data_IF_804879504108
#
_entry.id   IF_804879504108
#
_cell.length_a   1.000
_cell.length_b   1.000
_cell.length_c   1.000
_cell.angle_alpha   90.00
_cell.angle_beta   90.00
_cell.angle_gamma   90.00
#
_symmetry.space_group_name_H-M   'P 1'
#
loop_
_entity.id
_entity.type
_entity.pdbx_description
1 polymer ?
#
# COMPACT_ATOMS: atom_id res chain seq x y z
N UNK A 1 17.33 -3.04 9.34
CA UNK A 1 17.12 -3.08 8.58
C UNK A 1 16.93 -2.82 7.85
N UNK A 2 17.12 -2.70 8.00
CA UNK A 2 16.77 -2.33 7.17
C UNK A 2 16.26 -1.93 6.67
N UNK A 3 16.20 -2.65 6.38
CA UNK A 3 15.83 -2.83 6.15
C UNK A 3 15.21 -2.10 5.43
N UNK A 4 14.71 -1.45 5.17
CA UNK A 4 14.10 -0.93 4.69
C UNK A 4 14.46 0.29 4.45
N UNK A 5 14.08 0.84 2.89
CA UNK A 5 13.55 1.28 2.59
C UNK A 5 13.03 1.35 1.52
N UNK A 6 11.60 2.38 1.01
CA UNK A 6 10.79 2.48 -0.23
C UNK A 6 10.06 3.39 0.09
N UNK A 7 8.84 3.57 -1.45
CA UNK A 7 7.79 3.64 -2.07
C UNK A 7 6.91 4.31 -2.73
N UNK A 8 6.11 4.63 -3.39
CA UNK A 8 4.78 4.80 -3.77
C UNK A 8 3.94 5.29 -5.37
N UNK A 9 3.31 5.88 -6.21
CA UNK A 9 2.54 5.49 -6.39
C UNK A 9 1.74 6.08 -8.30
N UNK A 10 1.62 5.74 -9.10
CA UNK A 10 1.21 5.95 -9.94
C UNK A 10 0.20 6.11 -11.05
N UNK A 11 0.12 6.54 -11.91
CA UNK A 11 -1.05 6.98 -12.53
C UNK A 11 -1.68 6.47 -14.17
N UNK A 12 -0.50 6.38 -14.95
CA UNK A 12 -1.30 6.39 -15.88
C UNK A 12 -1.78 5.13 -16.15
N UNK A 13 -1.60 4.27 -15.11
CA UNK A 13 -2.42 3.45 -15.06
C UNK A 13 -3.40 3.45 -14.18
N UNK A 14 -3.89 4.64 -13.66
CA UNK A 14 -4.57 5.64 -12.77
C UNK A 14 -6.19 4.20 -12.42
N UNK A 15 -6.72 4.20 -13.57
CA UNK A 15 -8.28 3.18 -13.54
C UNK A 15 -7.23 1.37 -12.90
N UNK A 16 -6.55 1.34 -13.71
CA UNK A 16 -6.06 -0.40 -13.05
C UNK A 16 -5.70 -0.27 -11.73
N UNK A 17 -4.78 0.78 -11.21
CA UNK A 17 -4.33 0.89 -9.37
C UNK A 17 -5.97 0.87 -8.80
N UNK A 18 -6.88 1.84 -9.47
CA UNK A 18 -7.92 1.62 -9.00
C UNK A 18 -8.84 0.72 -8.60
N UNK A 19 -9.17 -0.19 -9.68
CA UNK A 19 -9.78 -1.25 -9.01
C UNK A 19 -8.72 -1.78 -8.59
N UNK A 20 -7.48 -2.10 -8.55
CA UNK A 20 -6.82 -3.02 -7.67
C UNK A 20 -6.92 -1.97 -6.11
N UNK A 21 -6.93 -1.49 -5.96
CA UNK A 21 -7.17 -1.02 -4.53
C UNK A 21 -8.50 -1.14 -3.96
N UNK A 22 -9.71 -0.96 -5.24
CA UNK A 22 -11.19 -1.56 -4.67
C UNK A 22 -11.04 -3.30 -4.31
N UNK A 23 -10.29 -3.89 -5.21
CA UNK A 23 -10.34 -5.68 -5.08
C UNK A 23 -9.27 -5.95 -4.05
N UNK A 24 -8.53 -4.85 -3.75
CA UNK A 24 -7.49 -5.47 -2.35
C UNK A 24 -7.58 -4.93 -1.21
N UNK A 25 -8.54 -3.54 -1.22
CA UNK A 25 -8.80 -2.87 0.18
C UNK A 25 -9.41 -4.42 1.14
N UNK A 26 -9.24 -3.85 2.39
CA UNK A 26 -9.95 -4.72 3.71
C UNK A 26 -9.14 -6.33 3.35
N UNK A 27 -8.27 -6.49 3.26
CA UNK A 27 -7.10 -7.52 2.91
C UNK A 27 -7.90 -8.02 4.60
N UNK A 28 -8.04 -9.38 4.68
CA UNK A 28 -8.36 -9.85 5.88
C UNK A 28 -6.91 -10.54 6.71
N UNK A 29 -6.81 -11.02 7.80
CA UNK A 29 -5.46 -12.03 8.23
C UNK A 29 -4.93 -13.04 7.50
N UNK A 30 -5.90 -13.79 7.22
CA UNK A 30 -5.33 -15.01 6.32
C UNK A 30 -4.51 -14.67 4.79
N UNK A 31 -5.40 -13.60 4.49
CA UNK A 31 -5.20 -13.08 2.95
C UNK A 31 -3.70 -12.15 2.80
N UNK A 32 -3.26 -11.57 4.16
CA UNK A 32 -1.94 -11.22 4.69
C UNK A 32 -0.91 -12.17 4.87
N UNK A 33 -1.48 -13.33 5.17
CA UNK A 33 -0.29 -14.64 5.68
C UNK A 33 -0.13 -15.23 4.63
N UNK A 34 -1.24 -15.11 3.57
CA UNK A 34 -0.92 -15.90 2.55
C UNK A 34 -0.08 -15.22 1.46
N UNK A 35 -0.11 -13.63 1.58
CA UNK A 35 0.83 -12.77 0.88
C UNK A 35 2.47 -13.00 1.24
N UNK A 36 2.65 -13.18 3.18
CA UNK A 36 4.06 -13.32 3.50
C UNK A 36 4.35 -14.30 2.77
N UNK A 37 3.93 -15.46 2.87
CA UNK A 37 4.23 -16.46 2.80
C UNK A 37 4.63 -16.64 1.46
N UNK A 38 4.06 -16.21 0.41
CA UNK A 38 4.57 -16.34 -1.18
C UNK A 38 5.57 -15.19 -1.22
N UNK A 39 5.97 -14.19 -0.77
CA UNK A 39 6.72 -13.37 -1.11
C UNK A 39 8.16 -13.37 -1.10
N UNK A 40 8.98 -13.01 -1.96
CA UNK A 40 10.17 -13.15 -2.19
C UNK A 40 11.02 -12.55 -0.67
N UNK A 41 10.38 -11.62 -0.71
CA UNK A 41 11.03 -10.65 0.41
C UNK A 41 10.18 -9.44 0.97
N UNK A 42 10.50 -9.71 2.49
CA UNK A 42 9.27 -8.73 3.50
C UNK A 42 10.33 -7.54 3.93
N UNK A 43 9.38 -6.21 3.88
CA UNK A 43 10.07 -5.74 4.42
C UNK A 43 9.50 -4.33 5.12
N UNK A 44 9.37 -4.82 6.46
CA UNK A 44 8.36 -3.74 7.40
C UNK A 44 9.04 -2.54 8.08
N UNK A 45 8.30 -1.63 8.09
CA UNK A 45 8.61 -0.17 8.69
C UNK A 45 9.61 0.15 7.76
N UNK A 46 9.62 0.35 6.41
CA UNK A 46 10.58 0.82 5.46
C UNK A 46 10.48 1.99 5.26
N UNK A 47 11.95 3.05 6.19
CA UNK A 47 11.90 4.22 6.13
C UNK A 47 12.44 4.68 4.82
N UNK A 48 12.07 5.80 4.55
CA UNK A 48 12.08 6.41 3.31
C UNK A 48 12.31 7.96 3.00
N UNK A 49 13.06 8.51 2.59
CA UNK A 49 13.37 10.03 1.92
C UNK A 49 13.75 10.16 0.61
N UNK A 50 13.00 11.38 0.83
CA UNK A 50 12.71 12.11 -0.57
C UNK A 50 12.94 13.57 -0.63
N UNK A 51 13.54 13.89 -1.73
CA UNK A 51 13.72 15.40 -1.90
C UNK A 51 13.20 15.82 -3.29
N UNK A 52 12.24 17.12 -3.31
CA UNK A 52 11.73 17.10 -4.71
C UNK A 52 11.86 18.92 -5.21
N UNK A 53 12.74 19.28 -5.36
CA UNK A 53 13.25 20.23 -5.46
C UNK A 53 13.59 21.00 -4.53
N UNK A 54 12.84 21.75 -3.66
CA UNK A 54 13.58 21.93 -2.81
C UNK A 54 12.52 21.49 -1.24
N UNK A 55 11.73 20.68 -1.76
CA UNK A 55 11.00 20.18 -0.72
C UNK A 55 11.41 18.59 -0.24
N UNK A 56 11.71 18.29 0.92
CA UNK A 56 12.41 17.20 1.86
C UNK A 56 10.93 16.45 2.64
N UNK A 57 11.04 15.34 1.81
CA UNK A 57 9.58 14.39 2.76
C UNK A 57 10.41 13.12 2.82
N UNK A 58 9.97 12.86 4.51
CA UNK A 58 10.31 11.74 4.75
C UNK A 58 9.23 10.55 5.56
N UNK A 59 9.36 9.48 5.52
CA UNK A 59 8.28 8.72 6.17
C UNK A 59 8.66 7.26 6.19
N UNK A 60 7.69 6.35 6.47
CA UNK A 60 7.84 5.03 6.96
C UNK A 60 6.59 4.43 6.08
N UNK A 61 6.99 2.88 5.63
CA UNK A 61 6.12 2.43 4.72
C UNK A 61 5.72 1.57 5.66
N UNK A 62 4.76 0.76 5.81
CA UNK A 62 4.32 0.02 6.81
C UNK A 62 4.31 -1.97 6.56
N UNK A 63 4.58 -1.75 5.51
CA UNK A 63 4.77 -2.92 4.64
C UNK A 63 5.05 -3.14 3.48
N UNK A 64 5.85 -3.47 2.82
CA UNK A 64 6.61 -3.53 1.68
C UNK A 64 6.76 -4.79 1.36
N UNK A 65 6.39 -5.59 0.00
CA UNK A 65 6.16 -7.22 -0.15
C UNK A 65 6.98 -7.03 -1.95
N UNK A 66 8.17 -7.96 -1.72
CA UNK A 66 8.68 -8.01 -3.26
C UNK A 66 8.10 -9.65 -3.75
N UNK A 67 6.82 -9.23 -4.41
CA UNK A 67 6.46 -10.40 -4.72
C UNK A 67 7.60 -11.59 -6.31
N UNK A 68 8.04 -10.64 -7.14
CA UNK A 68 9.00 -11.33 -7.33
C UNK A 68 9.73 -10.17 -8.28
N UNK A 69 10.54 -10.21 -9.16
CA UNK A 69 11.68 -9.18 -9.51
C UNK A 69 10.80 -7.96 -10.32
N UNK A 70 9.34 -8.40 -11.14
CA UNK A 70 8.58 -7.66 -11.45
C UNK A 70 6.96 -7.36 -11.03
N UNK A 71 6.97 -7.36 -9.36
CA UNK A 71 5.85 -7.62 -8.40
C UNK A 71 6.35 -7.09 -7.02
N UNK A 72 5.36 -6.21 -6.81
CA UNK A 72 5.90 -5.35 -5.48
C UNK A 72 4.33 -5.26 -5.05
N UNK A 73 4.36 -5.40 -3.72
CA UNK A 73 2.67 -4.95 -3.08
C UNK A 73 3.25 -3.95 -1.82
N UNK A 74 2.68 -3.01 -1.64
CA UNK A 74 2.64 -1.74 -0.94
C UNK A 74 1.39 -2.35 0.27
N UNK A 75 1.27 -2.12 1.73
CA UNK A 75 0.04 -2.70 2.53
C UNK A 75 0.71 -1.47 3.61
N UNK A 76 -0.55 -1.05 3.71
CA UNK A 76 -0.83 0.64 4.41
C UNK A 76 -1.26 0.08 5.83
N UNK A 77 -0.94 0.16 7.10
CA UNK A 77 -2.02 -0.14 7.91
C UNK A 77 -3.06 0.93 8.16
N UNK A 78 -4.16 1.12 8.63
CA UNK A 78 -5.11 1.92 9.17
C UNK A 78 -6.11 1.68 10.13
N UNK A 79 -6.38 2.42 10.95
CA UNK A 79 -6.90 1.85 12.70
C UNK A 79 -8.38 2.57 11.87
N UNK A 80 -8.95 2.83 11.27
CA UNK A 80 -10.36 3.45 10.61
C UNK A 80 -11.08 2.63 11.28
N UNK A 81 -12.40 3.21 11.50
CA UNK A 81 -13.34 2.11 11.86
C UNK A 81 -14.63 2.55 11.05
N UNK A 82 -15.08 1.44 9.89
CA UNK A 82 -16.14 1.89 9.93
C UNK A 82 -17.42 2.30 10.66
N UNK A 83 -17.94 3.74 9.87
CA UNK A 83 -18.88 3.87 10.67
C UNK A 83 -20.38 3.83 9.64
N UNK A 84 -20.14 3.78 8.30
CA UNK A 84 -20.95 3.58 7.43
C UNK A 84 -21.92 2.20 7.22
N UNK A 85 -23.16 2.20 7.57
CA UNK A 85 -23.52 0.91 7.20
C UNK A 85 -23.46 0.29 5.70
N UNK A 86 -23.11 1.07 4.41
CA UNK A 86 -22.71 0.44 3.47
C UNK A 86 -21.36 0.56 3.30
N UNK A 87 -20.79 -0.75 3.51
CA UNK A 87 -19.62 -1.00 3.30
C UNK A 87 -18.93 -0.19 1.78
N UNK A 88 -19.64 -0.58 0.80
CA UNK A 88 -19.20 -0.30 -0.61
C UNK A 88 -18.62 1.17 -0.32
N UNK A 89 -19.58 2.08 0.07
CA UNK A 89 -19.15 3.40 0.21
C UNK A 89 -18.23 4.14 1.40
N UNK A 90 -18.42 3.27 2.02
CA UNK A 90 -17.33 3.00 2.86
C UNK A 90 -15.45 3.27 2.43
N UNK A 91 -15.72 2.15 1.58
CA UNK A 91 -14.46 1.95 1.02
C UNK A 91 -14.31 2.62 0.06
N UNK A 92 -14.80 3.39 -0.69
CA UNK A 92 -15.04 4.31 -1.52
C UNK A 92 -14.54 5.48 -0.62
N UNK A 93 -14.66 5.71 -0.01
CA UNK A 93 -14.74 7.26 0.41
C UNK A 93 -13.14 6.92 1.32
N UNK A 94 -13.10 5.65 1.63
CA UNK A 94 -11.38 5.69 2.37
C UNK A 94 -10.48 5.82 1.22
N UNK A 95 -11.04 4.71 -0.03
CA UNK A 95 -9.36 4.62 -1.20
C UNK A 95 -9.50 6.30 -1.90
N UNK A 96 -10.65 7.22 -1.97
CA UNK A 96 -10.14 8.18 -1.98
C UNK A 96 -9.55 9.49 -1.26
N UNK A 97 -9.75 9.27 -0.40
CA UNK A 97 -9.14 9.84 0.94
C UNK A 97 -7.64 9.16 0.94
N UNK A 98 -7.28 8.22 1.04
CA UNK A 98 -5.96 8.02 0.91
C UNK A 98 -4.82 7.76 -0.22
N UNK A 99 -6.09 7.68 -1.13
CA UNK A 99 -5.16 7.46 -2.40
C UNK A 99 -3.93 8.51 -2.67
N UNK A 100 -3.57 9.48 -2.39
CA UNK A 100 -2.89 10.10 -2.67
C UNK A 100 -1.70 9.85 -1.94
N UNK A 101 -1.66 9.49 -0.60
CA UNK A 101 -0.37 9.00 0.33
C UNK A 101 -0.59 7.46 -0.83
N UNK A 102 -1.25 6.62 -1.34
CA UNK A 102 -0.89 5.67 -1.53
C UNK A 102 0.09 5.62 -3.30
N UNK A 103 -0.25 6.98 -3.49
CA UNK A 103 0.31 7.20 -5.08
C UNK A 103 1.91 7.81 -4.53
N UNK A 104 2.05 8.31 -3.57
CA UNK A 104 3.42 9.12 -3.34
C UNK A 104 4.39 8.10 -2.90
N UNK A 105 3.57 6.65 -1.93
CA UNK A 105 4.27 5.48 -1.81
C UNK A 105 4.61 5.14 -2.73
N UNK A 106 4.08 4.57 -3.71
CA UNK A 106 4.42 3.72 -5.15
C UNK A 106 5.58 5.11 -6.08
N UNK A 107 5.13 6.24 -6.11
CA UNK A 107 6.13 6.92 -6.68
C UNK A 107 7.85 6.77 -5.97
N UNK A 108 7.74 6.68 -4.86
CA UNK A 108 8.80 6.89 -4.25
C UNK A 108 9.66 5.44 -4.10
N UNK A 109 9.09 3.93 -3.77
CA UNK A 109 9.34 3.08 -4.00
C UNK A 109 9.67 2.69 -5.20
N UNK A 110 9.22 3.09 -6.71
CA UNK A 110 9.87 3.04 -8.02
C UNK A 110 11.07 4.22 -8.06
N UNK A 111 11.29 5.26 -7.37
CA UNK A 111 12.58 6.10 -7.37
C UNK A 111 13.33 4.95 -6.58
N UNK A 112 13.32 4.65 -5.45
CA UNK A 112 14.63 4.03 -4.50
C UNK A 112 15.38 2.99 -5.45
N UNK A 113 14.10 2.00 -5.69
CA UNK A 113 14.60 0.88 -5.92
C UNK A 113 14.83 0.98 -7.81
N UNK A 114 14.74 1.92 -8.38
CA UNK A 114 15.00 2.17 -10.11
C UNK A 114 14.30 1.19 -10.57
N UNK A 115 12.54 0.89 -10.19
CA UNK A 115 11.86 0.11 -11.18
C UNK A 115 11.45 0.26 -12.16
N UNK A 116 11.55 0.15 -13.18
CA UNK A 116 11.13 -0.41 -14.56
C UNK A 116 9.71 0.11 -14.46
N UNK A 117 9.27 0.94 -15.61
CA UNK A 117 7.71 1.17 -15.77
C UNK A 117 6.71 -0.57 -16.15
N UNK A 118 7.75 -1.38 -16.14
CA UNK A 118 6.61 -2.16 -16.37
C UNK A 118 6.68 -2.95 -15.42
N UNK A 119 7.30 -2.66 -14.05
CA UNK A 119 7.22 -3.62 -13.04
C UNK A 119 5.82 -3.28 -12.16
N UNK A 120 5.16 -4.28 -11.72
CA UNK A 120 3.85 -3.63 -11.12
C UNK A 120 3.73 -3.54 -9.80
N UNK A 121 3.27 -2.34 -9.20
CA UNK A 121 3.00 -1.87 -8.10
C UNK A 121 1.90 -2.12 -7.46
N UNK A 122 1.42 -2.63 -6.52
CA UNK A 122 -0.16 -2.73 -6.17
C UNK A 122 0.12 -1.83 -4.88
N UNK A 123 -1.42 -1.22 -4.53
CA UNK A 123 -1.17 -0.47 -3.25
C UNK A 123 -2.54 -1.14 -1.98
N UNK A 124 -2.17 -1.56 -1.29
CA UNK A 124 -3.55 -2.05 -0.41
C UNK A 124 -3.79 -1.61 1.12
N UNK A 125 -4.82 -1.76 1.40
CA UNK A 125 -5.47 -0.84 2.54
C UNK A 125 -5.91 -1.90 3.45
N UNK A 126 -5.20 -2.08 4.79
CA UNK A 126 -5.29 -3.08 5.83
C UNK A 126 -5.79 -2.46 6.81
N UNK A 127 -7.08 -2.89 7.55
CA UNK A 127 -7.80 -2.28 8.33
C UNK A 127 -7.73 -2.74 9.62
N UNK A 128 -6.76 -2.61 10.23
CA UNK A 128 -6.72 -3.66 11.60
C UNK A 128 -7.62 -3.21 12.27
N UNK A 129 -8.37 -2.31 12.63
CA UNK A 129 -9.46 -2.41 13.52
C UNK A 129 -10.82 -3.16 12.78
N UNK A 130 -10.85 -3.43 11.21
CA UNK A 130 -12.17 -4.26 11.21
C UNK A 130 -12.14 -5.27 11.49
N UNK A 131 -11.71 -6.12 11.50
CA UNK A 131 -11.60 -6.82 12.14
C UNK A 131 -11.97 -7.39 13.55
N UNK A 132 -11.47 -6.82 14.33
CA UNK A 132 -12.24 -6.73 15.89
C UNK A 132 -13.39 -6.22 15.97
N UNK A 133 -13.42 -5.28 14.97
CA UNK A 133 -15.30 -4.65 14.56
C UNK A 133 -16.22 -5.85 14.46
N UNK A 134 -15.96 -6.55 13.22
CA UNK A 134 -16.40 -7.80 12.64
C UNK A 134 -16.53 -9.01 14.27
N UNK A 135 -15.54 -9.17 14.24
CA UNK A 135 -15.26 -10.13 15.80
C UNK A 135 -16.49 -9.65 17.08
N UNK A 136 -17.22 -8.62 16.89
CA UNK A 136 -17.97 -8.02 18.09
C UNK A 136 -19.07 -8.12 17.67
#
# INVERSE_FOLDING_TARGET
>A
DFEGECSSQASESFYKDYINYQLHSFLKDKDIEKLLKTAQAVYTELPFYSMDGNEYSNGVMDLVLKMSDKSFIIIDYKTNIQEEADRKLFEERILKTYRPQLDFYEKILRKMLSLSEKTEVECHIYFMNDDKYMKN
#
